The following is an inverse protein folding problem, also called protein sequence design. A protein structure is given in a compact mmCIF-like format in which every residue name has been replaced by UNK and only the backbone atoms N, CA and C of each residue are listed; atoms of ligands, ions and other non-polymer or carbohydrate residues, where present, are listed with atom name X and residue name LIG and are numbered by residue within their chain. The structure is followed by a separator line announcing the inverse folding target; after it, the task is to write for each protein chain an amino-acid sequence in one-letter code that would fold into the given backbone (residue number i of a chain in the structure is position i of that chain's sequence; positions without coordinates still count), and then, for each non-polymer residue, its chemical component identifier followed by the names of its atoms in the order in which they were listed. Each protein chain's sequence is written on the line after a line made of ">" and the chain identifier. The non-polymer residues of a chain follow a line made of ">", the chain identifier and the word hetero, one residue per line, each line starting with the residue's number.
data_IF_824878982936
#
_entry.id   IF_824878982936
#
_cell.length_a   1.000
_cell.length_b   1.000
_cell.length_c   1.000
_cell.angle_alpha   90.00
_cell.angle_beta   90.00
_cell.angle_gamma   90.00
#
_symmetry.space_group_name_H-M   'P 1'
#
loop_
_entity.id
_entity.type
_entity.pdbx_description
1 polymer ?
#
# COMPACT_ATOMS: atom_id res chain seq x y z
N UNK A 1 -21.13 -4.36 -16.46
CA UNK A 1 -20.86 -5.05 -15.16
C UNK A 1 -21.36 -4.14 -13.88
N UNK A 2 -22.48 -4.68 -13.29
CA UNK A 2 -22.72 -4.04 -12.05
C UNK A 2 -21.54 -3.86 -10.92
N UNK A 3 -20.71 -2.69 -10.72
CA UNK A 3 -19.64 -2.68 -10.14
C UNK A 3 -20.05 -2.47 -8.75
N UNK A 4 -21.29 -2.43 -8.16
CA UNK A 4 -21.55 -2.71 -6.65
C UNK A 4 -22.18 -4.13 -6.51
N UNK A 5 -22.28 -4.71 -7.62
CA UNK A 5 -22.39 -6.43 -7.36
C UNK A 5 -21.83 -7.14 -5.74
N UNK A 6 -21.84 -7.37 -5.01
CA UNK A 6 -21.88 -8.26 -3.96
C UNK A 6 -20.87 -9.48 -4.06
N UNK A 7 -19.64 -9.80 -3.92
CA UNK A 7 -19.27 -10.99 -3.96
C UNK A 7 -18.74 -11.97 -2.84
N UNK A 8 -18.95 -12.90 -2.75
CA UNK A 8 -18.34 -13.73 -2.02
C UNK A 8 -16.60 -13.63 -1.64
N UNK A 9 -16.40 -13.83 -0.57
CA UNK A 9 -15.02 -13.43 -0.02
C UNK A 9 -14.71 -13.99 0.94
N UNK A 10 -13.70 -14.71 1.39
CA UNK A 10 -13.08 -15.67 2.40
C UNK A 10 -11.61 -15.76 2.48
N UNK A 11 -11.40 -15.25 4.03
CA UNK A 11 -9.96 -15.67 4.41
C UNK A 11 -9.39 -16.79 5.21
N UNK A 12 -8.56 -17.42 4.73
CA UNK A 12 -7.46 -18.30 5.83
C UNK A 12 -6.70 -17.93 6.85
N UNK A 13 -6.86 -18.14 8.05
CA UNK A 13 -5.87 -17.23 8.81
C UNK A 13 -5.28 -18.65 9.74
N UNK A 14 -4.49 -19.26 9.36
CA UNK A 14 -3.75 -20.07 10.68
C UNK A 14 -4.60 -21.00 10.40
N UNK A 15 -4.99 -21.58 9.86
CA UNK A 15 -6.36 -22.80 10.02
C UNK A 15 -8.05 -22.40 10.17
N UNK A 16 -8.26 -21.21 10.40
CA UNK A 16 -9.60 -20.43 10.64
C UNK A 16 -10.28 -19.93 9.63
N UNK A 17 -11.36 -19.93 9.22
CA UNK A 17 -12.16 -19.21 8.72
C UNK A 17 -12.82 -18.20 8.78
N UNK A 18 -12.36 -16.96 7.95
CA UNK A 18 -13.64 -15.72 7.62
C UNK A 18 -13.99 -15.64 6.91
N UNK A 19 -15.29 -14.95 6.54
CA UNK A 19 -16.11 -14.85 5.12
C UNK A 19 -17.08 -13.93 5.47
N UNK A 20 -17.28 -13.17 4.35
CA UNK A 20 -18.28 -11.71 3.89
C UNK A 20 -18.64 -11.74 2.70
N UNK A 21 -19.29 -11.05 2.50
CA UNK A 21 -19.81 -10.16 1.24
C UNK A 21 -19.63 -8.78 1.02
N UNK A 22 -18.74 -8.33 0.25
CA UNK A 22 -18.34 -7.42 -0.15
C UNK A 22 -18.71 -6.86 -1.89
N UNK A 23 -18.46 -5.70 -1.92
CA UNK A 23 -18.84 -4.80 -3.37
C UNK A 23 -17.67 -5.38 -4.35
N UNK A 24 -17.19 -5.85 -4.99
CA UNK A 24 -16.64 -6.13 -6.25
C UNK A 24 -15.20 -4.56 -6.52
N UNK A 25 -15.89 -3.83 -6.29
CA UNK A 25 -14.85 -2.41 -6.14
C UNK A 25 -13.98 -2.06 -4.76
N UNK A 26 -14.11 -3.14 -3.57
CA UNK A 26 -13.30 -3.16 -2.71
C UNK A 26 -12.05 -3.79 -2.95
N UNK A 27 -11.36 -3.76 -2.39
CA UNK A 27 -10.12 -4.17 -2.89
C UNK A 27 -9.42 -4.84 -1.33
N UNK A 28 -8.32 -5.98 -1.58
CA UNK A 28 -8.56 -7.09 -0.64
C UNK A 28 -7.95 -6.62 0.55
N UNK A 29 -7.67 -5.32 1.03
CA UNK A 29 -7.16 -4.33 2.06
C UNK A 29 -8.54 -4.18 3.09
N UNK A 30 -9.14 -3.36 2.07
CA UNK A 30 -10.55 -3.63 2.98
C UNK A 30 -11.29 -4.73 3.45
N UNK A 31 -11.38 -5.66 2.32
CA UNK A 31 -12.21 -7.05 2.29
C UNK A 31 -11.55 -7.57 3.82
N UNK A 32 -9.43 -7.39 4.45
CA UNK A 32 -9.03 -7.98 5.28
C UNK A 32 -9.45 -6.69 6.56
N UNK A 33 -9.61 -5.67 6.49
CA UNK A 33 -10.15 -4.88 7.37
C UNK A 33 -11.54 -5.09 8.35
N UNK A 34 -12.56 -5.60 7.31
CA UNK A 34 -13.82 -5.73 7.19
C UNK A 34 -13.86 -7.25 8.23
N UNK A 35 -13.40 -8.57 7.49
CA UNK A 35 -13.76 -9.62 7.86
C UNK A 35 -12.12 -10.21 9.05
N UNK A 36 -11.13 -9.53 8.78
CA UNK A 36 -10.37 -10.30 9.86
C UNK A 36 -10.47 -9.61 11.37
N UNK A 37 -10.09 -10.30 12.33
CA UNK A 37 -9.46 -10.09 13.68
C UNK A 37 -8.56 -9.08 13.48
N UNK A 38 -8.94 -7.67 14.42
CA UNK A 38 -7.92 -6.49 14.98
C UNK A 38 -6.71 -6.95 15.07
N UNK A 39 -6.37 -7.99 15.80
CA UNK A 39 -5.07 -8.32 16.50
C UNK A 39 -3.97 -9.33 15.59
N UNK A 40 -4.62 -10.20 14.21
CA UNK A 40 -4.29 -10.43 13.10
C UNK A 40 -3.57 -9.21 12.28
N UNK A 41 -4.45 -8.45 11.95
CA UNK A 41 -4.02 -7.05 11.48
C UNK A 41 -3.31 -6.40 11.85
N UNK A 42 -2.74 -6.22 12.92
CA UNK A 42 -1.64 -5.68 13.90
C UNK A 42 -0.29 -5.97 14.15
N UNK A 43 0.71 -5.61 14.14
CA UNK A 43 1.94 -6.01 14.00
C UNK A 43 2.77 -7.12 13.52
N UNK A 44 1.85 -7.45 12.31
CA UNK A 44 2.08 -8.57 11.70
C UNK A 44 2.85 -8.05 10.69
N UNK A 45 3.59 -8.98 9.80
CA UNK A 45 3.74 -8.82 8.08
C UNK A 45 2.47 -10.12 7.50
N UNK A 46 1.77 -9.59 6.73
CA UNK A 46 0.80 -10.01 6.26
C UNK A 46 1.41 -10.09 4.77
N UNK A 47 1.31 -11.57 4.32
CA UNK A 47 1.35 -12.02 2.90
C UNK A 47 -0.64 -12.95 2.40
N UNK A 48 -0.56 -12.12 1.65
CA UNK A 48 -1.86 -12.82 1.21
C UNK A 48 -1.78 -13.35 -0.13
N UNK A 49 -2.24 -14.63 -0.28
CA UNK A 49 -1.87 -15.89 -1.79
C UNK A 49 -2.94 -16.36 -1.28
N UNK A 50 -2.77 -17.26 -2.84
CA UNK A 50 -4.10 -18.30 -2.85
C UNK A 50 -3.80 -19.28 -2.80
N UNK A 51 -4.64 -20.66 -2.87
CA UNK A 51 -3.69 -22.09 -2.70
C UNK A 51 -2.79 -22.21 -3.37
N UNK A 52 -2.64 -22.24 -4.51
CA UNK A 52 -1.54 -22.26 -5.76
C UNK A 52 -0.77 -21.61 -5.72
N UNK A 53 -0.24 -21.21 -4.17
CA UNK A 53 0.87 -19.98 -4.23
C UNK A 53 0.54 -19.01 -4.61
N UNK A 54 -0.08 -17.94 -5.56
CA UNK A 54 0.31 -16.92 -6.15
C UNK A 54 -0.19 -16.11 -5.54
N UNK A 55 0.89 -14.40 -5.62
CA UNK A 55 0.73 -13.81 -4.44
C UNK A 55 -0.65 -12.84 -5.05
N UNK A 56 -1.15 -12.12 -4.00
CA UNK A 56 -2.19 -11.42 -3.99
C UNK A 56 -2.14 -10.11 -4.04
N UNK A 57 -2.30 -8.92 -4.44
CA UNK A 57 -1.57 -7.78 -3.83
C UNK A 57 -2.71 -7.07 -3.01
N UNK A 58 -2.44 -6.16 -2.03
CA UNK A 58 -3.56 -6.02 -0.88
C UNK A 58 -4.38 -4.97 -1.44
N UNK A 59 -4.05 -3.96 -2.38
CA UNK A 59 -4.23 -2.95 -3.15
C UNK A 59 -5.19 -3.73 -5.10
N UNK A 60 -5.24 -5.10 -4.69
CA UNK A 60 -5.92 -5.66 -5.87
C UNK A 60 -7.33 -5.78 -5.46
N UNK A 61 -8.75 -5.23 -6.89
CA UNK A 61 -9.80 -5.59 -6.38
C UNK A 61 -10.31 -6.91 -6.48
N UNK A 62 -11.15 -7.00 -5.27
CA UNK A 62 -11.90 -8.38 -5.82
C UNK A 62 -12.68 -8.88 -6.74
N UNK A 63 -13.30 -7.93 -7.76
CA UNK A 63 -13.99 -8.23 -8.75
C UNK A 63 -13.10 -8.32 -10.08
N UNK A 64 -11.27 -8.06 -10.19
CA UNK A 64 -10.25 -8.09 -10.99
C UNK A 64 -9.79 -9.48 -10.45
N UNK A 65 -10.11 -10.41 -9.08
CA UNK A 65 -9.35 -11.43 -8.85
C UNK A 65 -10.53 -12.37 -8.92
N UNK A 66 -11.61 -12.24 -8.82
CA UNK A 66 -12.50 -13.08 -9.02
C UNK A 66 -12.59 -13.60 -11.15
N UNK A 67 -12.76 -12.48 -11.42
CA UNK A 67 -12.80 -12.25 -13.17
C UNK A 67 -11.71 -13.04 -13.53
N UNK A 68 -10.47 -12.82 -13.13
CA UNK A 68 -9.17 -13.43 -13.90
C UNK A 68 -9.02 -15.54 -13.15
N UNK A 69 -9.76 -15.34 -11.96
CA UNK A 69 -9.05 -16.54 -10.78
C UNK A 69 -10.19 -17.23 -10.51
N UNK A 70 -11.12 -16.64 -10.94
CA UNK A 70 -12.71 -17.32 -10.42
C UNK A 70 -13.45 -17.59 -9.32
N UNK A 71 -12.57 -17.11 -8.11
CA UNK A 71 -13.15 -16.95 -6.76
C UNK A 71 -12.09 -15.92 -5.60
N UNK A 72 -12.07 -15.77 -4.76
CA UNK A 72 -11.94 -14.15 -3.94
C UNK A 72 -11.57 -15.32 -2.44
N UNK A 73 -10.75 -16.82 -2.69
CA UNK A 73 -10.27 -17.67 -1.84
C UNK A 73 -9.28 -17.47 -1.70
N UNK A 74 -8.41 -16.37 -0.56
CA UNK A 74 -7.59 -16.41 -0.09
C UNK A 74 -6.93 -16.86 0.93
N UNK A 75 -5.70 -17.13 1.61
CA UNK A 75 -4.83 -17.38 1.99
C UNK A 75 -3.48 -16.33 2.81
N UNK A 76 -4.15 -16.26 4.06
CA UNK A 76 -3.22 -15.16 4.86
C UNK A 76 -2.08 -15.81 5.59
N UNK A 77 -1.29 -15.52 5.58
CA UNK A 77 -0.08 -15.89 6.55
C UNK A 77 0.39 -14.95 7.50
N UNK A 78 0.22 -14.50 8.31
CA UNK A 78 0.56 -13.66 9.65
C UNK A 78 1.69 -13.76 10.42
N UNK A 79 2.76 -13.16 10.15
CA UNK A 79 4.09 -13.34 10.75
C UNK A 79 4.21 -11.93 12.27
N UNK A 80 4.42 -12.16 12.96
CA UNK A 80 4.61 -11.19 14.35
C UNK A 80 5.98 -10.86 13.84
N UNK A 81 6.13 -9.54 13.53
CA UNK A 81 6.89 -7.94 13.47
C UNK A 81 8.40 -8.65 14.65
N UNK A 82 9.20 -8.60 14.59
CA UNK A 82 10.73 -8.63 15.19
C UNK A 82 10.99 -7.26 15.68
N UNK A 83 10.87 -7.19 16.69
CA UNK A 83 10.93 -5.32 17.21
C UNK A 83 12.87 -5.26 17.45
N UNK A 84 13.62 -6.52 17.43
CA UNK A 84 14.79 -6.30 18.08
C UNK A 84 15.57 -6.85 16.15
N UNK A 85 15.02 -6.57 15.19
CA UNK A 85 15.82 -7.12 13.97
C UNK A 85 16.81 -6.30 13.77
N UNK A 86 17.75 -5.76 14.47
CA UNK A 86 18.71 -4.96 14.14
C UNK A 86 18.76 -3.55 14.11
N UNK A 87 19.77 -3.08 13.38
CA UNK A 87 19.84 -1.70 12.66
C UNK A 87 19.39 -1.63 11.18
N UNK A 88 18.64 0.23 11.00
CA UNK A 88 18.35 0.65 9.96
C UNK A 88 18.59 1.42 9.58
N UNK A 89 18.74 1.76 7.82
CA UNK A 89 18.69 2.95 6.91
C UNK A 89 17.58 3.86 6.77
N UNK A 90 16.92 4.85 6.53
CA UNK A 90 16.46 5.70 5.95
C UNK A 90 17.05 6.11 4.91
N UNK A 91 16.88 6.01 3.95
CA UNK A 91 17.61 5.87 2.39
C UNK A 91 16.74 7.30 2.15
N UNK A 92 15.69 7.82 1.97
CA UNK A 92 15.20 9.03 1.85
C UNK A 92 13.70 9.06 1.58
N UNK A 93 13.07 10.27 1.37
CA UNK A 93 11.81 10.39 0.92
C UNK A 93 11.56 9.59 -0.30
N UNK A 94 10.32 8.97 -0.47
CA UNK A 94 9.75 7.86 -1.72
C UNK A 94 8.83 8.72 -2.40
N UNK A 95 7.47 9.11 -1.76
CA UNK A 95 6.59 9.76 -2.73
C UNK A 95 5.69 10.16 -1.36
N UNK A 96 4.57 11.22 -2.00
CA UNK A 96 3.72 12.29 -1.59
C UNK A 96 2.05 11.72 -1.92
N UNK A 97 1.45 11.26 -0.78
CA UNK A 97 -0.13 10.91 -1.19
C UNK A 97 -1.14 12.55 -1.06
N UNK A 98 -1.77 12.64 -1.65
CA UNK A 98 -2.54 13.89 -1.51
C UNK A 98 -4.05 13.46 -1.60
N UNK A 99 -5.20 13.68 -1.21
CA UNK A 99 -6.34 13.66 -0.94
C UNK A 99 -6.99 14.16 -1.73
N UNK A 100 -7.99 14.67 -3.08
CA UNK A 100 -7.91 16.10 -3.88
C UNK A 100 -9.61 15.80 -4.23
N UNK A 101 -10.44 16.69 -4.18
CA UNK A 101 -12.08 17.08 -4.97
C UNK A 101 -11.29 17.10 -6.36
N UNK A 102 -10.43 17.56 -6.89
CA UNK A 102 -10.63 17.37 -8.44
C UNK A 102 -9.13 16.92 -8.53
N UNK A 103 -9.15 15.64 -8.40
CA UNK A 103 -8.25 14.64 -9.04
C UNK A 103 -7.55 14.84 -10.37
N UNK A 104 -8.67 15.56 -11.43
CA UNK A 104 -8.30 15.25 -12.75
C UNK A 104 -7.74 16.38 -13.49
N UNK A 105 -7.92 17.54 -12.52
CA UNK A 105 -7.28 18.95 -12.83
C UNK A 105 -5.72 18.81 -12.33
N UNK A 106 -5.73 18.13 -10.92
CA UNK A 106 -4.23 17.62 -10.24
C UNK A 106 -3.54 17.23 -11.10
N UNK A 107 -4.13 15.33 -11.85
CA UNK A 107 -3.68 15.05 -12.67
C UNK A 107 -3.00 15.56 -14.24
N UNK A 108 -3.91 16.59 -14.74
CA UNK A 108 -3.20 17.56 -15.79
C UNK A 108 -2.19 18.42 -15.57
N UNK A 109 -2.44 19.07 -14.35
CA UNK A 109 -1.53 20.18 -13.90
C UNK A 109 0.21 19.62 -13.72
N UNK A 110 0.18 18.40 -13.26
CA UNK A 110 1.32 17.87 -12.93
C UNK A 110 2.04 16.81 -14.17
N UNK A 111 1.40 16.07 -14.95
CA UNK A 111 1.72 15.42 -16.03
C UNK A 111 1.90 16.69 -17.28
N UNK A 112 0.68 17.28 -17.66
CA UNK A 112 0.80 18.33 -18.56
C UNK A 112 1.82 19.72 -18.40
N UNK A 113 1.19 19.96 -17.21
CA UNK A 113 1.75 21.59 -16.75
C UNK A 113 3.39 21.38 -16.63
N UNK A 114 3.89 20.55 -15.38
CA UNK A 114 5.17 20.13 -15.12
C UNK A 114 5.34 18.77 -15.77
N UNK A 115 4.93 18.18 -17.10
CA UNK A 115 5.52 16.89 -17.82
C UNK A 115 5.89 15.94 -16.81
N UNK A 116 5.35 15.75 -15.83
CA UNK A 116 6.00 14.00 -15.11
C UNK A 116 5.12 12.94 -15.75
N UNK A 117 5.71 11.81 -15.66
CA UNK A 117 4.77 10.67 -16.56
C UNK A 117 3.81 10.34 -15.63
N UNK A 118 2.75 9.98 -16.61
CA UNK A 118 1.66 8.62 -15.41
C UNK A 118 2.62 7.67 -15.68
N UNK A 119 2.18 6.81 -14.47
CA UNK A 119 2.34 5.31 -14.10
C UNK A 119 1.65 4.26 -13.77
N UNK A 120 0.44 5.42 -13.61
CA UNK A 120 -1.13 4.65 -13.22
C UNK A 120 -2.43 5.66 -13.35
N UNK A 121 -3.44 5.39 -14.23
CA UNK A 121 -4.18 6.18 -13.94
C UNK A 121 -5.20 5.30 -13.60
N UNK A 122 -6.23 5.20 -12.81
CA UNK A 122 -7.62 4.41 -12.66
C UNK A 122 -8.92 4.87 -11.59
N UNK A 123 -9.51 4.88 -11.26
CA UNK A 123 -10.89 4.67 -10.78
C UNK A 123 -10.46 5.13 -9.18
N UNK A 124 -9.24 4.72 -8.97
CA UNK A 124 -8.89 4.80 -7.29
C UNK A 124 -7.65 5.51 -7.40
N UNK A 125 -6.43 5.84 -7.97
CA UNK A 125 -5.82 6.84 -8.04
C UNK A 125 -4.70 6.82 -9.43
N UNK A 126 -4.27 8.66 -9.19
CA UNK A 126 -3.60 8.40 -10.84
C UNK A 126 -2.20 8.95 -9.23
N UNK A 127 -0.76 8.18 -10.09
CA UNK A 127 0.26 8.32 -9.75
C UNK A 127 1.33 8.80 -11.28
N UNK A 128 1.90 9.45 -10.57
CA UNK A 128 2.58 10.81 -11.57
C UNK A 128 3.91 10.66 -10.84
N UNK A 129 5.26 10.71 -11.90
CA UNK A 129 6.49 10.36 -11.08
C UNK A 129 7.73 11.23 -12.09
N UNK A 130 8.84 11.76 -11.72
CA UNK A 130 9.97 11.81 -12.62
C UNK A 130 11.12 11.11 -12.30
N UNK A 131 10.90 9.93 -11.66
CA UNK A 131 11.76 9.03 -11.86
C UNK A 131 11.61 8.24 -10.31
N UNK A 132 12.41 8.68 -9.09
CA UNK A 132 13.04 8.42 -8.29
C UNK A 132 11.58 8.42 -7.13
N UNK A 133 10.86 9.70 -7.42
CA UNK A 133 10.02 9.71 -6.46
C UNK A 133 8.78 10.20 -6.86
N UNK A 134 7.47 9.77 -6.59
CA UNK A 134 6.44 9.75 -7.27
C UNK A 134 4.65 10.76 -6.47
N UNK A 135 4.23 11.28 -7.06
CA UNK A 135 2.97 12.09 -5.83
C UNK A 135 1.81 10.91 -6.88
N UNK A 136 0.75 10.46 -5.57
CA UNK A 136 0.27 9.41 -5.48
C UNK A 136 -1.40 10.86 -5.63
N UNK A 137 -1.82 10.50 -6.19
CA UNK A 137 -2.84 11.48 -6.22
C UNK A 137 -4.47 10.55 -6.11
N UNK A 138 -5.18 10.93 -5.15
CA UNK A 138 -6.68 9.69 -4.51
C UNK A 138 -7.87 10.99 -4.56
N UNK A 139 -8.59 10.82 -4.85
CA UNK A 139 -9.85 11.01 -4.61
C UNK A 139 -10.49 11.58 -3.02
N UNK A 140 -10.99 12.57 -3.04
CA UNK A 140 -11.20 12.59 -1.42
C UNK A 140 -12.36 12.19 -1.10
N UNK A 141 -13.02 10.80 -1.09
CA UNK A 141 -13.87 10.20 -0.59
C UNK A 141 -13.41 10.04 0.26
N UNK A 142 -15.04 10.09 1.47
CA UNK A 142 -15.04 9.65 2.42
C UNK A 142 -14.87 7.63 2.46
N UNK A 143 -15.38 6.90 1.27
CA UNK A 143 -15.81 5.54 1.53
C UNK A 143 -14.62 4.87 0.63
N UNK A 144 -13.56 5.56 0.37
CA UNK A 144 -12.55 5.07 -0.41
C UNK A 144 -11.48 4.59 0.96
N UNK A 145 -10.39 3.01 0.71
CA UNK A 145 -10.00 2.80 1.67
C UNK A 145 -8.85 3.82 1.86
N UNK A 146 -8.54 3.88 3.79
CA UNK A 146 -7.67 4.87 4.47
C UNK A 146 -7.89 6.20 4.38
N UNK A 147 -9.23 6.70 3.33
CA UNK A 147 -9.08 8.22 3.46
C UNK A 147 -10.37 8.52 4.77
N UNK A 148 -9.70 9.60 4.85
CA UNK A 148 -10.41 10.39 6.05
C UNK A 148 -11.97 11.20 5.50
N UNK A 149 -12.13 11.50 4.29
CA UNK A 149 -13.20 12.29 3.68
C UNK A 149 -12.86 13.57 3.33
N UNK A 150 -11.09 14.37 3.81
CA UNK A 150 -11.38 15.57 4.14
C UNK A 150 -10.06 15.90 3.01
N UNK A 151 -10.61 16.39 1.63
CA UNK A 151 -9.78 17.29 0.84
C UNK A 151 -8.78 17.84 1.35
N UNK A 152 -7.88 18.23 0.75
CA UNK A 152 -6.24 18.70 1.05
C UNK A 152 -5.63 18.74 2.03
N UNK A 153 -5.62 17.33 2.77
CA UNK A 153 -5.07 16.48 3.83
C UNK A 153 -3.76 15.97 2.74
N UNK A 154 -2.50 15.76 3.26
CA UNK A 154 -1.52 14.60 3.07
C UNK A 154 -2.10 13.26 3.40
N UNK A 155 -2.05 12.52 2.71
CA UNK A 155 -2.68 10.93 3.10
C UNK A 155 -1.73 10.49 3.97
N UNK A 156 -0.69 10.16 2.86
CA UNK A 156 0.17 9.74 3.78
C UNK A 156 1.53 10.11 3.14
N UNK A 157 2.69 10.18 3.93
CA UNK A 157 3.73 10.47 3.70
C UNK A 157 5.15 9.32 3.54
N UNK A 158 5.99 8.82 2.43
CA UNK A 158 6.44 7.66 2.18
C UNK A 158 7.63 8.15 2.43
N UNK A 159 8.75 6.96 2.83
CA UNK A 159 9.80 6.88 2.96
C UNK A 159 10.24 5.52 2.72
N UNK A 160 11.78 5.26 2.19
CA UNK A 160 12.41 4.19 1.99
C UNK A 160 13.29 3.69 2.94
N UNK A 161 13.21 2.50 3.52
CA UNK A 161 14.24 2.05 4.58
C UNK A 161 14.80 0.41 3.72
N UNK A 162 15.87 0.29 4.71
CA UNK A 162 16.97 -1.10 4.55
C UNK A 162 15.85 -2.47 5.19
N UNK A 163 15.13 -2.08 6.02
CA UNK A 163 15.12 -2.82 7.37
C UNK A 163 13.98 -2.60 7.48
N UNK A 164 12.66 -2.94 7.14
CA UNK A 164 10.84 -2.58 8.41
C UNK A 164 10.72 -3.08 9.27
N UNK A 165 11.00 -3.93 10.00
CA UNK A 165 11.19 -4.62 11.05
C UNK A 165 12.27 -3.79 11.90
N UNK A 166 13.25 -3.70 11.87
CA UNK A 166 14.16 -2.58 12.60
C UNK A 166 14.04 -1.43 12.84
N UNK A 167 13.19 -0.50 12.03
CA UNK A 167 12.52 0.66 12.18
C UNK A 167 11.23 0.62 12.34
N UNK A 168 10.31 -0.20 12.28
CA UNK A 168 9.48 -0.59 13.26
C UNK A 168 9.57 -0.74 14.65
N UNK A 169 10.60 -1.74 15.16
CA UNK A 169 10.88 -1.72 16.47
C UNK A 169 11.38 -0.82 17.17
N UNK A 170 12.25 0.42 16.64
CA UNK A 170 13.31 1.47 16.68
C UNK A 170 11.71 2.50 16.69
N UNK A 171 10.88 2.62 15.91
CA UNK A 171 10.07 3.55 16.18
C UNK A 171 9.10 3.60 17.39
N UNK A 172 8.93 2.20 17.73
CA UNK A 172 8.02 1.71 18.83
C UNK A 172 8.64 2.02 19.78
N UNK A 173 9.60 2.17 20.18
CA UNK A 173 10.64 2.02 21.62
C UNK A 173 11.04 3.19 21.43
N UNK A 174 11.49 4.84 20.68
CA UNK A 174 11.87 5.50 20.91
C UNK A 174 10.88 6.72 20.56
N UNK A 175 10.09 6.69 19.73
CA UNK A 175 8.41 7.93 19.66
C UNK A 175 7.38 7.30 20.12
N UNK A 176 7.04 7.34 21.72
CA UNK A 176 5.69 6.87 21.90
C UNK A 176 4.08 7.71 21.62
N UNK A 177 5.01 8.75 21.08
CA UNK A 177 3.72 9.45 20.04
C UNK A 177 3.36 8.79 18.37
N UNK A 178 3.79 7.72 18.02
CA UNK A 178 3.93 6.85 17.25
C UNK A 178 2.59 5.87 17.57
N UNK A 179 1.45 5.99 17.31
CA UNK A 179 0.01 4.93 16.70
C UNK A 179 0.23 4.27 15.63
N UNK A 180 0.22 2.98 16.42
CA UNK A 180 0.75 2.12 15.49
C UNK A 180 -0.55 0.62 15.08
N UNK A 181 -1.24 0.99 14.29
CA UNK A 181 -2.64 0.04 14.21
C UNK A 181 -1.90 -0.63 12.95
N UNK A 182 -0.62 -0.82 13.21
CA UNK A 182 0.14 -1.29 11.72
C UNK A 182 -0.11 -2.83 10.83
N UNK A 183 -0.53 -2.90 9.48
CA UNK A 183 -0.71 -3.72 8.96
C UNK A 183 0.86 -3.56 8.32
N UNK A 184 2.01 -4.75 7.78
CA UNK A 184 2.95 -4.52 6.81
C UNK A 184 2.48 -5.59 5.74
N UNK A 185 2.09 -4.90 4.59
CA UNK A 185 1.70 -5.44 3.56
C UNK A 185 2.72 -5.75 2.65
N UNK A 186 2.74 -7.19 1.81
CA UNK A 186 3.41 -7.65 1.09
C UNK A 186 2.96 -6.83 -0.30
N UNK A 187 4.02 -6.26 -1.28
CA UNK A 187 3.68 -6.78 -3.03
C UNK A 187 4.68 -7.40 -3.48
N UNK A 188 5.03 -7.24 -4.91
CA UNK A 188 6.02 -8.06 -5.72
C UNK A 188 7.33 -7.39 -5.52
N UNK A 189 7.00 -5.68 -5.47
CA UNK A 189 8.75 -5.15 -5.75
C UNK A 189 9.28 -4.62 -4.00
N UNK A 190 8.14 -4.85 -3.16
CA UNK A 190 8.33 -3.82 -1.98
C UNK A 190 7.31 -4.39 -0.75
N UNK A 191 7.72 -4.03 0.38
CA UNK A 191 6.64 -3.90 1.56
C UNK A 191 6.97 -2.87 1.92
N UNK A 192 5.24 -2.66 2.60
CA UNK A 192 4.42 -1.61 2.75
C UNK A 192 4.20 -1.61 4.50
N UNK A 193 4.87 -0.81 5.57
CA UNK A 193 4.41 -0.46 6.67
C UNK A 193 3.28 0.78 6.78
N UNK A 194 2.10 0.72 7.17
CA UNK A 194 1.51 2.18 7.06
C UNK A 194 1.33 2.13 8.67
N UNK A 195 1.63 3.60 9.23
CA UNK A 195 1.19 3.57 10.69
C UNK A 195 0.77 5.31 10.71
N UNK A 196 0.21 5.73 11.76
CA UNK A 196 0.07 7.28 12.36
C UNK A 196 1.31 7.87 13.17
N UNK A 197 1.37 9.16 12.94
CA UNK A 197 2.35 9.85 13.91
C UNK A 197 1.33 11.34 14.51
N UNK A 198 1.44 11.42 15.43
CA UNK A 198 0.62 12.60 16.03
C UNK A 198 1.36 13.74 16.80
N UNK A 199 1.35 14.70 16.32
CA UNK A 199 2.04 16.20 16.63
C UNK A 199 1.48 17.20 17.12
N UNK A 200 1.00 17.28 18.66
CA UNK A 200 -0.71 17.86 19.13
C UNK A 200 -1.50 17.61 18.04
N UNK A 201 -2.08 18.50 17.50
CA UNK A 201 -3.44 18.57 16.28
C UNK A 201 -3.58 17.96 15.26
N UNK A 202 -2.17 17.78 14.65
CA UNK A 202 -1.82 17.45 13.16
C UNK A 202 -1.68 15.72 13.50
N UNK A 203 -1.88 14.76 12.87
CA UNK A 203 -1.88 13.53 12.31
C UNK A 203 -1.64 13.07 11.09
N UNK A 204 -0.18 12.43 10.75
CA UNK A 204 -0.26 12.13 10.00
C UNK A 204 -0.41 10.60 9.81
N UNK A 205 -0.43 10.21 8.38
CA UNK A 205 -0.64 8.32 8.17
C UNK A 205 0.89 8.82 7.67
N UNK A 206 1.84 7.80 8.20
CA UNK A 206 3.50 7.65 7.31
C UNK A 206 3.37 5.72 6.56
N UNK A 207 4.34 5.95 5.71
CA UNK A 207 4.48 4.58 4.82
C UNK A 207 5.72 4.34 5.21
N UNK A 208 6.73 3.71 5.56
CA UNK A 208 7.85 3.14 4.89
C UNK A 208 7.82 1.59 4.49
N UNK A 209 8.74 1.94 3.17
CA UNK A 209 8.67 0.80 2.19
C UNK A 209 10.38 0.37 2.15
N UNK A 210 10.36 -0.81 2.24
CA UNK A 210 11.46 -1.55 1.97
C UNK A 210 11.23 -2.05 0.28
N UNK A 211 12.39 -1.81 -0.21
CA UNK A 211 12.48 -2.23 -1.54
C UNK A 211 13.03 -3.88 -1.77
N UNK A 212 12.64 -4.73 -2.42
CA UNK A 212 13.29 -6.31 -2.25
C UNK A 212 13.96 -6.30 -3.46
N UNK A 213 15.84 -6.87 -3.01
CA UNK A 213 16.71 -6.86 -3.52
C UNK A 213 16.63 -6.71 -5.16
N UNK A 214 15.51 -7.59 -5.85
CA UNK A 214 15.61 -8.15 -7.08
C UNK A 214 14.99 -6.87 -7.74
N UNK A 215 14.68 -5.88 -7.48
CA UNK A 215 13.90 -4.68 -7.48
C UNK A 215 14.40 -3.15 -7.56
N UNK A 216 15.79 -3.08 -6.85
CA UNK A 216 16.46 -2.08 -6.13
C UNK A 216 17.24 -1.44 -7.81
N UNK A 217 17.68 -0.21 -7.74
CA UNK A 217 18.49 -0.01 -8.45
C UNK A 217 17.80 0.77 -9.37
N UNK A 218 18.57 1.65 -10.71
CA UNK A 218 18.30 1.78 -11.97
C UNK A 218 19.32 1.04 -12.98
N UNK A 219 18.61 1.01 -14.50
CA UNK A 219 19.10 0.39 -15.35
C UNK A 219 20.43 0.99 -16.05
N UNK A 220 21.16 1.92 -15.33
CA UNK A 220 22.08 2.73 -15.02
C UNK A 220 22.22 3.87 -14.46
N UNK A 221 22.25 3.52 -13.30
CA UNK A 221 22.43 4.16 -11.96
C UNK A 221 23.81 4.24 -10.99
N UNK A 222 23.96 5.33 -10.09
CA UNK A 222 25.20 4.90 -8.75
C UNK A 222 24.89 4.20 -7.87
N UNK A 223 25.62 3.59 -6.69
CA UNK A 223 25.11 2.89 -5.77
C UNK A 223 24.27 3.87 -4.91
N UNK A 224 23.94 5.26 -4.92
CA UNK A 224 22.71 5.72 -4.18
C UNK A 224 21.30 5.40 -4.91
N UNK A 225 21.51 4.68 -6.15
CA UNK A 225 20.34 4.75 -6.88
C UNK A 225 19.90 3.12 -6.55
N UNK A 226 20.70 2.45 -6.32
CA UNK A 226 20.57 1.27 -5.94
C UNK A 226 19.88 0.52 -4.64
N UNK A 227 19.33 1.30 -4.05
CA UNK A 227 18.57 1.67 -2.98
C UNK A 227 17.07 2.10 -3.08
N UNK A 228 17.13 3.13 -4.27
CA UNK A 228 15.67 3.36 -4.74
C UNK A 228 14.72 2.40 -5.50
N UNK A 229 13.66 3.01 -5.54
CA UNK A 229 12.86 1.88 -6.32
C UNK A 229 12.68 3.39 -7.92
N UNK A 230 12.92 2.74 -9.08
CA UNK A 230 12.66 3.44 -10.28
C UNK A 230 11.08 2.99 -10.16
N UNK A 231 10.37 4.32 -9.88
CA UNK A 231 8.79 4.55 -10.42
C UNK A 231 8.54 4.10 -11.71
N UNK A 232 9.26 4.58 -12.30
CA UNK A 232 9.28 4.40 -13.85
C UNK A 232 9.30 3.19 -14.76
N UNK A 233 10.03 2.64 -14.25
CA UNK A 233 9.77 1.39 -14.40
C UNK A 233 9.19 0.03 -14.38
N UNK A 234 7.98 0.41 -13.89
CA UNK A 234 7.20 -0.90 -13.47
C UNK A 234 5.38 0.04 -13.92
N UNK A 235 4.80 -0.92 -14.07
CA UNK A 235 3.22 -0.52 -14.42
C UNK A 235 2.83 -1.02 -13.12
N UNK A 236 2.10 -0.77 -12.23
CA UNK A 236 1.37 -0.53 -11.10
C UNK A 236 -0.32 -1.42 -11.43
N UNK A 237 -0.38 -2.36 -10.36
CA UNK A 237 -1.73 -2.54 -10.81
C UNK A 237 -1.57 -4.80 -11.64
N UNK A 238 -2.37 -4.94 -11.44
CA UNK A 238 -3.06 -6.06 -12.44
C UNK A 238 -3.41 -5.92 -13.91
N UNK A 239 -2.39 -6.11 -14.75
CA UNK A 239 -2.91 -5.77 -16.17
C UNK A 239 -3.75 -7.16 -16.16
N UNK A 240 -5.07 -6.51 -16.88
CA UNK A 240 -5.78 -7.65 -17.30
C UNK A 240 -5.22 -8.17 -19.39
N UNK A 241 -4.90 -9.14 -18.81
CA UNK A 241 -4.57 -9.14 -20.56
C UNK A 241 -5.81 -10.02 -21.19
#
# INVERSE_FOLDING_TARGET
>A
MDTQQPIPVSFEVAGQHYRGELPRTSIVHQAMDALLPHDVLHAHHLRVVRHDGTLIYPDMFLGEIVDHYGDATLLVEARALRADAGTWTNYGFDHLALALTDRVAARDFFSVGLQMKIVRDDSHLTVVTTGNTALFLFDADPNAPLSDGTPSRIHHIGFVVDNLEAAYGHLRRAFPAFVSEFTLLEREERLSLYGTIVFGDVRFMIQLSEIKPQYRGFAGGTPFADVLYDYAAKDYGVRLG
#
